data_IF_609551870295
#
_entry.id   IF_609551870295
#
_cell.length_a   1.000
_cell.length_b   1.000
_cell.length_c   1.000
_cell.angle_alpha   90.00
_cell.angle_beta   90.00
_cell.angle_gamma   90.00
#
_symmetry.space_group_name_H-M   'P 1'
#
loop_
_entity.id
_entity.type
_entity.pdbx_description
1 polymer ?
#
# COMPACT_ATOMS: atom_id res chain seq x y z
N UNK A 1 11.16 9.64 19.54
CA UNK A 1 10.82 8.33 18.80
C UNK A 1 9.74 7.60 19.43
N UNK A 2 8.25 7.35 18.73
CA UNK A 2 7.58 7.01 19.48
C UNK A 2 8.26 5.24 19.50
N UNK A 3 7.60 4.27 20.64
CA UNK A 3 8.37 2.74 20.63
C UNK A 3 7.03 1.93 20.66
N UNK A 4 6.67 0.97 19.85
CA UNK A 4 5.64 -0.18 20.34
C UNK A 4 6.13 -0.72 21.54
N UNK A 5 5.15 -0.62 22.53
CA UNK A 5 4.71 -1.55 23.76
C UNK A 5 3.92 -2.55 23.81
N UNK A 6 3.40 -3.24 22.67
CA UNK A 6 1.99 -4.41 22.59
C UNK A 6 0.60 -3.87 21.66
N UNK A 7 1.05 -2.84 21.31
CA UNK A 7 -0.60 -2.36 20.95
C UNK A 7 -0.99 -3.63 19.86
N UNK A 8 -1.62 -3.71 18.82
CA UNK A 8 -2.34 -4.64 18.13
C UNK A 8 -1.56 -3.89 17.17
N UNK A 9 -1.13 -3.98 16.00
CA UNK A 9 -0.10 -3.91 14.72
C UNK A 9 -1.42 -3.99 13.52
N UNK A 10 -1.37 -3.00 13.21
CA UNK A 10 -2.05 -3.04 11.15
C UNK A 10 -0.94 -2.29 10.62
N UNK A 11 -0.46 -3.71 9.41
CA UNK A 11 0.66 -3.26 8.53
C UNK A 11 -0.35 -2.96 6.92
N UNK A 12 0.48 -1.57 6.70
CA UNK A 12 -0.81 -0.76 5.87
C UNK A 12 0.63 -0.39 4.57
N UNK A 13 -0.36 -0.96 3.26
CA UNK A 13 1.01 -0.97 2.08
C UNK A 13 0.57 0.84 1.99
N UNK A 14 1.59 1.36 0.59
CA UNK A 14 1.59 2.83 0.30
C UNK A 14 0.61 3.09 -0.86
N UNK A 15 1.34 2.63 -2.06
CA UNK A 15 0.81 2.29 -2.85
C UNK A 15 -0.49 1.80 -3.60
N UNK A 16 -1.37 2.35 -4.14
CA UNK A 16 -2.90 2.14 -4.32
C UNK A 16 -3.60 1.12 -3.05
N UNK A 17 -3.26 1.76 -1.94
CA UNK A 17 -3.63 1.87 -0.74
C UNK A 17 -4.35 3.15 0.04
N UNK A 18 -3.20 3.87 0.40
CA UNK A 18 -2.69 4.82 0.60
C UNK A 18 -2.99 6.34 -0.28
N UNK A 19 -1.72 6.09 -1.17
CA UNK A 19 -1.55 7.09 -2.18
C UNK A 19 -2.02 6.49 -3.92
N UNK A 20 -2.47 7.37 -4.59
CA UNK A 20 -3.19 6.93 -5.94
C UNK A 20 -2.29 6.42 -6.96
N UNK A 21 -1.32 6.06 -6.96
CA UNK A 21 0.07 5.55 -7.45
C UNK A 21 -0.89 5.64 -8.82
N UNK A 22 -1.52 4.37 -9.95
CA UNK A 22 -1.52 4.11 -10.68
C UNK A 22 -2.22 4.92 -11.44
N UNK A 23 -2.91 6.10 -11.25
CA UNK A 23 -3.82 7.05 -11.31
C UNK A 23 -3.05 8.46 -11.70
N UNK A 24 -1.83 8.50 -10.68
CA UNK A 24 -0.91 9.56 -10.56
C UNK A 24 0.06 9.46 -12.03
N UNK A 25 0.60 7.80 -11.99
CA UNK A 25 1.62 7.47 -12.96
C UNK A 25 1.45 7.53 -14.23
N UNK A 26 -0.13 6.69 -14.39
CA UNK A 26 -0.70 7.03 -15.79
C UNK A 26 -1.03 8.66 -16.50
N UNK A 27 -1.17 9.18 -15.39
CA UNK A 27 -1.26 11.09 -15.82
C UNK A 27 0.41 11.27 -16.20
N UNK A 28 1.20 11.40 -15.25
CA UNK A 28 2.61 11.59 -15.37
C UNK A 28 3.35 10.43 -17.18
N UNK A 29 3.03 9.76 -17.06
CA UNK A 29 3.07 8.86 -18.17
C UNK A 29 2.38 10.03 -19.40
N UNK A 30 1.62 10.37 -19.29
CA UNK A 30 0.08 11.02 -20.62
C UNK A 30 1.28 12.26 -20.89
N UNK A 31 1.34 13.10 -19.57
CA UNK A 31 1.98 14.42 -19.86
C UNK A 31 3.99 14.26 -20.57
N UNK A 32 4.09 13.33 -20.02
CA UNK A 32 5.62 13.07 -21.00
C UNK A 32 5.93 12.64 -22.02
N UNK A 33 5.08 11.38 -22.36
CA UNK A 33 5.17 10.67 -23.21
C UNK A 33 4.17 11.00 -23.94
N UNK A 34 2.97 10.91 -24.19
CA UNK A 34 1.62 10.92 -24.80
C UNK A 34 0.77 9.92 -24.76
N UNK A 35 1.59 8.84 -23.52
CA UNK A 35 1.20 7.33 -23.62
C UNK A 35 0.23 7.46 -22.36
N UNK A 36 -1.14 7.13 -22.65
CA UNK A 36 -2.14 6.33 -21.73
C UNK A 36 -2.29 5.21 -21.41
N UNK A 37 -1.93 4.80 -19.74
CA UNK A 37 -1.89 3.76 -19.30
C UNK A 37 -3.55 3.44 -19.24
N UNK A 38 -3.97 2.15 -19.14
CA UNK A 38 -5.01 1.97 -18.52
C UNK A 38 -5.25 1.76 -17.34
N UNK A 39 -5.51 2.67 -16.51
CA UNK A 39 -5.65 2.06 -14.75
C UNK A 39 -6.15 0.79 -14.39
N UNK A 40 -7.57 0.51 -14.76
CA UNK A 40 -8.38 -0.62 -14.97
C UNK A 40 -7.70 -1.80 -15.74
N UNK A 41 -6.81 -1.25 -15.82
CA UNK A 41 -6.54 -3.13 -16.80
C UNK A 41 -6.24 -3.82 -15.87
N UNK A 42 -6.41 -5.47 -15.65
CA UNK A 42 -5.66 -6.42 -15.08
C UNK A 42 -4.40 -6.60 -15.02
N UNK A 43 -3.13 -5.63 -15.85
CA UNK A 43 -2.08 -5.85 -16.01
C UNK A 43 -1.70 -5.45 -13.97
N UNK A 44 -0.98 -5.70 -13.58
CA UNK A 44 0.09 -4.90 -12.01
C UNK A 44 0.54 -4.31 -12.84
N UNK A 45 1.46 -4.33 -13.09
CA UNK A 45 2.56 -3.35 -14.22
C UNK A 45 1.54 -2.93 -15.49
N UNK A 46 2.14 -1.30 -15.78
CA UNK A 46 1.98 -1.00 -16.99
C UNK A 46 2.67 -1.56 -18.05
N UNK A 47 3.02 -2.37 -18.49
CA UNK A 47 3.67 -2.98 -19.47
C UNK A 47 3.31 -2.52 -20.89
N UNK A 48 2.00 -3.08 -21.29
CA UNK A 48 1.14 -2.41 -22.72
C UNK A 48 1.81 -0.98 -22.46
N UNK A 49 1.26 0.02 -21.74
CA UNK A 49 1.98 1.17 -21.74
C UNK A 49 2.99 1.61 -22.01
N UNK A 50 3.90 1.10 -21.18
CA UNK A 50 5.76 1.18 -21.23
C UNK A 50 6.44 0.82 -22.83
N UNK A 51 5.40 -0.53 -23.08
CA UNK A 51 6.22 -1.19 -24.58
C UNK A 51 6.03 -0.30 -25.42
N UNK A 52 5.07 1.15 -24.88
CA UNK A 52 4.74 2.26 -26.71
C UNK A 52 6.27 2.96 -26.27
N UNK A 53 6.75 3.09 -25.07
CA UNK A 53 8.02 4.32 -25.08
C UNK A 53 9.47 3.46 -25.55
N UNK A 54 10.03 4.01 -26.10
CA UNK A 54 11.31 3.94 -26.63
C UNK A 54 12.06 3.91 -25.53
N UNK A 55 11.96 3.29 -24.30
CA UNK A 55 12.92 3.62 -23.38
C UNK A 55 12.86 2.31 -22.45
N UNK A 56 13.70 1.81 -20.97
CA UNK A 56 13.29 0.31 -20.70
C UNK A 56 12.70 1.11 -19.42
N UNK A 57 11.98 -0.06 -19.28
CA UNK A 57 11.01 0.44 -17.86
C UNK A 57 11.32 1.24 -16.49
N UNK A 58 13.08 1.02 -16.11
CA UNK A 58 13.75 1.41 -15.42
C UNK A 58 14.19 2.89 -15.67
N UNK A 59 14.37 3.08 -16.74
CA UNK A 59 14.72 4.56 -17.59
C UNK A 59 13.45 5.21 -17.06
N UNK A 60 12.11 5.05 -17.38
CA UNK A 60 10.78 5.70 -17.70
C UNK A 60 10.54 5.64 -15.68
N UNK A 61 10.80 4.35 -15.31
CA UNK A 61 10.45 5.05 -13.67
C UNK A 61 11.68 6.28 -12.84
N UNK A 62 12.72 5.79 -13.57
CA UNK A 62 13.76 7.03 -12.86
C UNK A 62 13.28 8.34 -13.30
N UNK A 63 13.17 8.55 -14.52
CA UNK A 63 12.19 9.74 -14.63
C UNK A 63 11.56 10.07 -14.30
N UNK A 64 10.43 9.55 -13.48
CA UNK A 64 9.29 9.85 -12.47
C UNK A 64 9.60 10.44 -11.12
N UNK A 65 10.99 9.02 -10.90
CA UNK A 65 11.43 9.47 -9.90
C UNK A 65 12.35 11.45 -9.63
N UNK A 66 12.38 11.35 -10.83
CA UNK A 66 13.71 12.65 -11.07
C UNK A 66 12.57 13.91 -10.38
N UNK A 67 10.97 14.00 -11.42
CA UNK A 67 10.37 14.56 -11.95
C UNK A 67 9.62 14.48 -10.32
N UNK A 68 10.10 14.03 -9.08
CA UNK A 68 9.08 13.92 -7.53
C UNK A 68 7.92 13.54 -7.86
N UNK A 69 7.67 12.81 -8.74
CA UNK A 69 6.94 11.63 -9.35
C UNK A 69 5.50 11.34 -7.34
N UNK A 70 6.30 10.18 -6.87
CA UNK A 70 5.41 9.81 -5.50
C UNK A 70 5.24 11.28 -4.94
N UNK A 71 6.22 12.25 -4.83
CA UNK A 71 5.86 13.77 -3.54
C UNK A 71 4.55 14.30 -4.07
N UNK A 72 3.78 13.53 -5.68
CA UNK A 72 2.98 14.90 -5.97
C UNK A 72 1.22 13.92 -6.21
N UNK A 73 1.55 12.36 -5.48
CA UNK A 73 0.59 11.90 -5.61
C UNK A 73 -0.81 12.23 -4.26
N UNK A 74 -2.15 11.86 -5.22
CA UNK A 74 -3.19 12.03 -4.33
C UNK A 74 -3.28 11.29 -3.43
N UNK A 75 -4.15 11.61 -2.67
CA UNK A 75 -4.75 10.30 -1.40
C UNK A 75 -5.97 9.87 -1.34
N UNK A 76 -6.07 8.34 -1.22
CA UNK A 76 -7.14 8.16 -0.85
C UNK A 76 -8.06 8.28 0.57
N UNK A 77 -8.70 9.05 0.18
CA UNK A 77 -9.67 9.49 1.72
C UNK A 77 -10.33 8.36 2.30
N UNK A 78 -10.94 7.83 1.38
CA UNK A 78 -11.24 6.32 2.67
C UNK A 78 -9.90 5.81 3.26
N UNK A 79 -9.32 5.52 2.52
CA UNK A 79 -8.22 4.60 3.35
C UNK A 79 -7.69 5.72 4.69
N UNK A 80 -7.09 7.03 4.38
CA UNK A 80 -7.24 8.11 5.68
C UNK A 80 -7.98 7.56 6.30
N UNK A 81 -9.16 7.49 6.14
CA UNK A 81 -10.29 7.54 7.30
C UNK A 81 -10.11 6.40 8.17
N UNK A 82 -9.95 5.27 7.24
CA UNK A 82 -9.55 3.97 8.11
C UNK A 82 -8.51 3.91 8.74
N UNK A 83 -7.45 4.93 8.49
CA UNK A 83 -5.78 5.07 9.81
C UNK A 83 -6.48 5.20 10.61
N UNK A 84 -7.38 6.82 10.74
CA UNK A 84 -7.54 7.61 11.72
C UNK A 84 -8.36 7.08 12.64
N UNK A 85 -9.16 5.73 12.32
CA UNK A 85 -10.40 4.82 13.10
C UNK A 85 -9.79 4.17 13.81
N UNK A 86 -8.45 3.15 12.89
CA UNK A 86 -7.46 2.43 13.70
C UNK A 86 -6.54 2.74 14.81
N UNK A 87 -6.20 4.30 14.72
CA UNK A 87 -5.57 4.72 15.89
C UNK A 87 -6.22 5.23 16.68
N UNK A 88 -7.62 5.75 16.69
CA UNK A 88 -8.93 5.68 17.74
C UNK A 88 -8.94 4.55 18.18
N UNK A 89 -8.99 3.49 18.23
CA UNK A 89 -8.87 2.27 18.73
C UNK A 89 -7.69 1.62 18.94
N UNK A 90 -6.59 1.87 19.32
CA UNK A 90 -5.97 1.72 19.72
C UNK A 90 -4.42 1.07 19.06
N UNK A 91 -4.58 1.09 17.54
CA UNK A 91 -3.90 0.11 16.68
C UNK A 91 -2.36 0.86 16.29
N UNK A 92 -1.20 0.12 16.67
CA UNK A 92 -0.01 0.34 16.04
C UNK A 92 -0.21 0.21 14.91
N UNK A 93 0.12 1.95 13.79
CA UNK A 93 0.10 1.62 12.04
C UNK A 93 1.43 1.65 11.85
N UNK A 94 1.63 0.69 11.59
CA UNK A 94 3.23 0.14 10.50
C UNK A 94 2.96 0.32 9.08
N UNK A 95 3.34 1.21 8.29
CA UNK A 95 3.48 1.36 6.57
C UNK A 95 4.57 0.40 6.29
N UNK A 96 4.39 -0.04 5.60
CA UNK A 96 5.36 -1.08 4.79
C UNK A 96 5.10 -0.86 3.26
N UNK A 97 5.93 -0.49 2.33
CA UNK A 97 6.10 -0.32 1.53
C UNK A 97 7.10 -1.14 0.52
N UNK A 98 7.03 -1.57 -0.56
CA UNK A 98 7.84 -2.39 -1.47
C UNK A 98 9.05 -1.09 -2.39
N UNK A 99 8.64 -0.13 -2.20
CA UNK A 99 9.32 1.42 -2.57
C UNK A 99 10.85 1.17 -2.46
N UNK A 100 11.59 1.32 -3.78
CA UNK A 100 13.51 1.83 -2.91
C UNK A 100 13.63 2.14 -2.48
N UNK A 101 14.04 2.02 -1.27
CA UNK A 101 14.86 2.68 -0.23
C UNK A 101 16.52 2.85 -0.07
N UNK A 102 16.56 2.58 -1.16
CA UNK A 102 17.98 2.74 -2.23
C UNK A 102 18.10 4.07 -2.73
N UNK A 103 17.03 4.67 -4.01
CA UNK A 103 16.82 5.20 -4.35
C UNK A 103 16.44 6.47 -3.52
N UNK A 104 17.44 7.78 -2.96
CA UNK A 104 17.15 8.58 -2.15
C UNK A 104 16.20 9.78 -2.72
N UNK A 105 16.01 9.65 -3.74
CA UNK A 105 14.31 11.06 -4.05
C UNK A 105 13.62 10.76 -3.65
N UNK A 106 13.32 8.40 -4.06
CA UNK A 106 12.14 7.64 -3.57
C UNK A 106 11.52 7.96 -2.17
N UNK A 107 12.91 7.98 -1.19
CA UNK A 107 13.12 7.98 -0.09
C UNK A 107 12.37 9.02 0.44
N UNK A 108 13.18 10.07 0.00
CA UNK A 108 12.99 11.45 0.57
C UNK A 108 10.94 11.57 0.12
N UNK A 109 10.91 11.25 -1.14
CA UNK A 109 9.79 11.96 -1.03
C UNK A 109 8.06 11.07 -1.04
N UNK A 110 8.94 10.19 0.06
CA UNK A 110 8.01 9.03 0.59
C UNK A 110 7.41 9.87 2.13
N UNK A 111 8.81 10.28 2.79
CA UNK A 111 8.65 10.39 4.12
C UNK A 111 7.98 11.74 3.84
N UNK A 112 8.69 12.91 3.12
CA UNK A 112 7.51 14.39 2.20
C UNK A 112 6.04 13.78 2.48
N UNK A 113 5.44 13.37 1.35
CA UNK A 113 4.28 12.60 0.96
C UNK A 113 3.73 12.42 2.48
N UNK A 114 3.90 11.54 3.36
CA UNK A 114 3.55 11.23 4.59
C UNK A 114 3.29 12.28 5.39
N UNK A 115 3.79 13.16 5.77
CA UNK A 115 3.71 14.28 6.63
C UNK A 115 3.34 15.09 5.65
N UNK A 116 3.18 15.58 4.30
CA UNK A 116 2.48 16.41 3.98
C UNK A 116 0.57 15.74 3.50
N UNK A 117 0.48 15.07 3.30
CA UNK A 117 -0.77 14.25 3.98
C UNK A 117 -1.43 14.24 4.94
N UNK A 118 -0.61 14.48 6.12
CA UNK A 118 -0.64 14.07 7.42
C UNK A 118 -1.12 12.34 7.37
N UNK A 119 -0.65 11.75 7.43
CA UNK A 119 -0.94 10.26 7.68
C UNK A 119 -0.75 9.73 9.07
N UNK A 120 -1.87 9.20 9.42
CA UNK A 120 -1.51 8.73 10.63
C UNK A 120 -1.19 7.42 11.02
N UNK A 121 0.68 7.54 11.10
CA UNK A 121 0.97 6.35 11.55
C UNK A 121 2.08 6.72 12.11
N UNK A 122 2.56 5.27 13.14
CA UNK A 122 3.95 5.47 14.08
C UNK A 122 4.89 4.80 13.56
N UNK A 123 5.11 3.95 12.22
CA UNK A 123 6.97 3.54 12.14
C UNK A 123 6.31 3.60 9.92
N UNK A 124 7.60 3.53 9.75
CA UNK A 124 7.72 3.11 8.31
C UNK A 124 8.73 1.99 8.11
N UNK A 125 8.88 1.46 6.99
CA UNK A 125 9.30 0.63 6.52
C UNK A 125 9.29 -0.14 5.30
N UNK A 126 10.51 -0.26 4.34
CA UNK A 126 10.82 -0.89 3.03
C UNK A 126 11.03 -1.76 3.26
N UNK A 127 10.58 -2.77 2.26
CA UNK A 127 10.84 -4.44 1.99
C UNK A 127 9.85 -4.77 0.15
N UNK A 128 10.90 -5.12 -0.27
CA UNK A 128 10.08 -5.84 -1.53
C UNK A 128 9.33 -7.15 -1.00
N UNK A 129 9.45 -7.78 0.14
CA UNK A 129 9.73 -9.40 0.37
C UNK A 129 8.62 -8.74 2.08
N UNK A 130 7.29 -7.99 1.84
CA UNK A 130 6.85 -7.77 2.98
C UNK A 130 6.63 -8.90 4.08
N UNK A 131 6.07 -10.09 4.01
CA UNK A 131 6.17 -11.13 4.83
C UNK A 131 6.97 -11.74 5.57
N UNK A 132 8.32 -11.79 4.86
CA UNK A 132 9.52 -11.99 5.16
C UNK A 132 10.00 -10.78 6.33
N UNK A 133 9.79 -9.48 5.91
CA UNK A 133 10.15 -8.65 6.65
C UNK A 133 9.20 -8.57 8.11
N UNK A 134 7.82 -8.72 8.17
CA UNK A 134 6.98 -8.77 9.01
C UNK A 134 7.65 -10.41 10.00
N UNK A 135 7.86 -11.61 9.43
CA UNK A 135 8.25 -12.84 10.09
C UNK A 135 9.64 -12.64 10.77
N UNK A 136 10.22 -11.80 10.26
CA UNK A 136 11.21 -11.24 11.39
C UNK A 136 11.37 -10.19 12.31
N UNK A 137 10.27 -9.08 12.10
CA UNK A 137 9.45 -8.33 13.40
C UNK A 137 8.76 -8.77 14.71
N UNK A 138 9.74 -8.22 15.67
CA UNK A 138 9.11 -8.52 16.96
C UNK A 138 7.81 -8.56 17.37
N UNK A 139 6.88 -7.77 16.06
CA UNK A 139 5.63 -7.77 16.19
C UNK A 139 5.18 -9.01 15.94
N UNK A 140 5.80 -9.93 15.10
CA UNK A 140 5.16 -11.06 14.60
C UNK A 140 5.59 -12.13 16.10
N UNK A 141 6.78 -12.13 16.52
CA UNK A 141 7.44 -13.02 17.46
C UNK A 141 5.90 -12.70 19.08
N UNK A 142 5.45 -11.87 18.92
CA UNK A 142 4.50 -11.66 20.23
C UNK A 142 3.27 -11.74 19.75
N UNK A 143 2.78 -12.31 18.48
CA UNK A 143 1.53 -12.32 17.70
C UNK A 143 0.13 -10.64 17.98
N UNK A 144 1.38 -9.81 17.58
CA UNK A 144 1.00 -8.45 17.38
C UNK A 144 -0.06 -8.11 16.23
N UNK A 145 0.88 -8.74 15.29
CA UNK A 145 0.11 -8.37 13.81
C UNK A 145 -1.49 -8.67 13.68
N UNK A 146 -2.68 -8.29 13.54
CA UNK A 146 -3.33 -8.24 13.47
C UNK A 146 -3.91 -8.12 12.43
N UNK A 147 -3.65 -7.75 11.08
CA UNK A 147 -4.03 -7.22 9.78
C UNK A 147 -3.36 -6.76 8.61
N UNK A 148 -3.01 -7.36 7.75
CA UNK A 148 -2.48 -6.21 6.26
C UNK A 148 -3.38 -5.55 5.72
N UNK A 149 -3.35 -4.73 5.38
CA UNK A 149 -4.17 -4.15 3.91
C UNK A 149 -2.73 -3.52 2.95
N UNK A 150 -3.44 -4.33 1.93
CA UNK A 150 -2.57 -4.51 0.43
C UNK A 150 -3.17 -4.59 -0.87
N UNK A 151 -2.78 -3.92 -1.74
CA UNK A 151 -3.51 -3.76 -2.86
C UNK A 151 -2.86 -5.09 -4.10
N UNK A 152 -1.48 -5.27 -3.82
CA UNK A 152 -0.84 -6.47 -4.68
C UNK A 152 -1.33 -7.46 -4.25
N UNK A 153 -1.43 -8.15 -5.67
CA UNK A 153 -1.30 -9.76 -5.32
C UNK A 153 -0.52 -10.65 -4.72
N UNK A 154 0.86 -10.66 -5.38
CA UNK A 154 1.89 -10.96 -4.55
C UNK A 154 2.29 -10.86 -2.93
N UNK A 155 1.79 -9.81 -2.53
CA UNK A 155 1.64 -9.52 -1.34
C UNK A 155 0.47 -9.85 -0.29
N UNK A 156 -0.74 -9.84 -1.22
CA UNK A 156 -1.63 -10.70 -0.40
C UNK A 156 -1.96 -11.88 -0.39
N UNK A 157 -1.33 -12.87 -1.23
CA UNK A 157 -0.93 -14.26 -1.57
C UNK A 157 0.08 -14.69 -0.18
N UNK A 158 0.88 -13.59 -0.08
CA UNK A 158 1.88 -14.27 0.71
C UNK A 158 1.18 -14.47 2.41
N UNK A 159 0.79 -12.83 2.34
CA UNK A 159 0.02 -12.58 3.89
C UNK A 159 -1.16 -13.81 4.20
N UNK A 160 -2.00 -14.12 3.42
CA UNK A 160 -2.91 -15.37 3.20
C UNK A 160 -2.29 -16.18 3.69
N UNK A 161 -1.32 -16.96 2.72
CA UNK A 161 -0.87 -18.58 3.08
C UNK A 161 0.07 -18.49 4.37
N UNK A 162 0.33 -17.36 5.11
CA UNK A 162 1.25 -17.47 6.17
C UNK A 162 -0.12 -17.33 7.11
N UNK A 163 -1.67 -16.95 7.39
CA UNK A 163 -2.32 -17.04 7.96
C UNK A 163 -2.85 -15.03 8.83
N UNK A 164 -1.73 -14.41 7.61
CA UNK A 164 -2.32 -13.02 8.20
C UNK A 164 -3.34 -12.66 7.39
N UNK A 165 -4.56 -12.40 7.89
CA UNK A 165 -5.11 -12.08 7.64
C UNK A 165 -4.90 -10.79 6.37
N UNK A 166 -5.61 -10.61 4.99
CA UNK A 166 -5.65 -9.17 3.94
C UNK A 166 -6.68 -8.87 3.70
N UNK A 167 -6.60 -7.39 4.06
CA UNK A 167 -7.85 -6.54 3.33
C UNK A 167 -7.24 -5.87 2.27
N UNK A 168 -7.89 -6.14 1.37
CA UNK A 168 -7.54 -5.66 -0.36
C UNK A 168 -8.67 -5.18 -0.98
N UNK A 169 -8.27 -3.73 -1.09
CA UNK A 169 -8.71 -2.53 -1.53
C UNK A 169 -9.00 -3.22 -3.43
N UNK A 170 -10.35 -3.22 -3.58
CA UNK A 170 -11.10 -3.84 -5.27
C UNK A 170 -9.97 -3.75 -5.90
N UNK A 171 -9.66 -3.99 -6.71
CA UNK A 171 -8.78 -3.47 -8.07
C UNK A 171 -9.48 -4.69 -9.49
N UNK A 172 -9.39 -4.00 -10.45
CA UNK A 172 -8.90 -5.07 -11.60
C UNK A 172 -8.06 -6.04 -11.56
N UNK A 173 -6.96 -6.05 -11.16
CA UNK A 173 -5.92 -6.58 -10.81
C UNK A 173 -5.65 -7.71 -9.93
N UNK A 174 -6.70 -7.25 -8.97
CA UNK A 174 -7.10 -8.35 -7.60
C UNK A 174 -7.80 -8.95 -7.67
N UNK A 175 -8.71 -8.91 -8.32
CA UNK A 175 -10.38 -9.62 -8.35
C UNK A 175 -10.65 -10.76 -8.28
N UNK A 176 -9.06 -11.35 -8.82
CA UNK A 176 -9.28 -12.79 -9.13
C UNK A 176 -8.60 -13.59 -7.44
N UNK A 177 -8.01 -13.07 -6.35
CA UNK A 177 -7.94 -13.38 -5.21
C UNK A 177 -9.00 -13.90 -4.34
N UNK A 178 -8.57 -15.30 -4.42
CA UNK A 178 -9.54 -16.10 -3.58
C UNK A 178 -9.07 -16.93 -2.70
N UNK A 179 -9.00 -16.58 -1.49
CA UNK A 179 -7.99 -17.30 -0.21
C UNK A 179 -9.05 -16.60 1.36
N UNK A 180 -9.72 -17.98 2.27
CA UNK A 180 -10.07 -17.26 3.61
C UNK A 180 -9.69 -16.47 4.18
N UNK A 181 -8.06 -15.95 4.14
CA UNK A 181 -7.73 -14.99 4.72
C UNK A 181 -7.93 -13.53 4.22
N UNK A 182 -7.70 -14.03 2.70
CA UNK A 182 -8.04 -12.38 1.83
C UNK A 182 -9.75 -11.59 1.59
N UNK A 183 -10.14 -10.52 2.12
CA UNK A 183 -11.35 -9.46 2.33
C UNK A 183 -11.00 -8.80 1.04
N UNK A 184 -12.01 -8.78 0.18
CA UNK A 184 -11.70 -7.72 -0.47
C UNK A 184 -12.98 -6.49 0.14
N UNK A 185 -12.86 -5.31 0.02
CA UNK A 185 -13.38 -4.53 -0.09
C UNK A 185 -13.90 -3.13 -0.62
N UNK A 186 -14.71 -2.24 -1.23
CA UNK A 186 -15.47 -1.72 -1.99
C UNK A 186 -15.07 -0.51 -1.69
N UNK A 187 -15.04 0.19 -0.41
CA UNK A 187 -14.61 1.65 0.57
C UNK A 187 -15.37 1.60 1.91
N UNK A 188 -15.11 2.95 2.65
CA UNK A 188 -14.93 2.96 4.11
C UNK A 188 -15.90 2.35 4.77
N UNK A 189 -17.18 2.28 4.12
CA UNK A 189 -18.19 1.63 5.29
C UNK A 189 -17.72 0.13 4.95
N UNK A 190 -17.10 -0.42 3.82
CA UNK A 190 -17.49 -2.14 3.55
C UNK A 190 -16.07 -2.46 3.99
N UNK A 191 -15.17 -1.74 4.72
CA UNK A 191 -13.68 -2.25 5.28
C UNK A 191 -13.82 -2.55 6.59
N UNK A 192 -14.26 -1.34 7.25
CA UNK A 192 -15.11 -1.09 8.36
C UNK A 192 -16.10 -2.53 9.14
N UNK A 193 -17.36 -2.51 8.45
CA UNK A 193 -18.14 -4.14 8.75
C UNK A 193 -16.95 -5.20 8.50
N UNK A 194 -16.47 -5.38 7.48
CA UNK A 194 -15.30 -6.42 7.48
C UNK A 194 -14.69 -6.82 8.47
N UNK A 195 -13.89 -5.92 9.21
CA UNK A 195 -12.95 -5.18 10.17
C UNK A 195 -13.85 -6.03 11.34
N UNK A 196 -14.74 -5.18 11.46
CA UNK A 196 -15.77 -5.60 12.98
C UNK A 196 -15.91 -7.07 12.73
N UNK A 197 -16.89 -7.81 12.30
CA UNK A 197 -16.91 -8.85 11.86
C UNK A 197 -15.81 -9.55 12.21
N UNK A 198 -14.88 -9.64 11.49
CA UNK A 198 -13.26 -10.28 12.32
C UNK A 198 -12.81 -10.21 13.41
N UNK A 199 -13.70 -9.20 14.00
CA UNK A 199 -13.12 -9.31 15.80
C UNK A 199 -11.93 -7.91 15.99
N UNK A 200 -11.92 -7.46 14.58
CA UNK A 200 -10.55 -6.46 14.69
C UNK A 200 -10.71 -5.20 14.83
N UNK A 201 -12.31 -4.37 14.89
CA UNK A 201 -12.53 -3.01 15.58
C UNK A 201 -14.04 -3.22 16.33
N UNK A 202 -14.01 -2.45 17.18
CA UNK A 202 -15.08 -2.55 17.98
C UNK A 202 -16.18 -1.37 17.27
N UNK A 203 -17.76 -1.58 17.23
CA UNK A 203 -18.36 -0.80 17.41
C UNK A 203 -18.68 0.12 17.74
#
# INVERSE_FOLDING_TARGET
>A
QKKWEGQPVAIIDIDDVLANFREGFSDWLHKKFGVRADVDSKEYYFITALSKINLNSEHVFKMFLDDEGFAKLTVDTDNLELLWQLKHQGYWIHLLTARPEEELQCLYDTYFWINQQNIPCDAISFSPEKFRWCAKSKYYDEGAIKFAIDDAPKHAEDYAKHGIKCFVPKKSYNDHLDNPNIFHFDNYHDVINKLMMQGLLEG
#
